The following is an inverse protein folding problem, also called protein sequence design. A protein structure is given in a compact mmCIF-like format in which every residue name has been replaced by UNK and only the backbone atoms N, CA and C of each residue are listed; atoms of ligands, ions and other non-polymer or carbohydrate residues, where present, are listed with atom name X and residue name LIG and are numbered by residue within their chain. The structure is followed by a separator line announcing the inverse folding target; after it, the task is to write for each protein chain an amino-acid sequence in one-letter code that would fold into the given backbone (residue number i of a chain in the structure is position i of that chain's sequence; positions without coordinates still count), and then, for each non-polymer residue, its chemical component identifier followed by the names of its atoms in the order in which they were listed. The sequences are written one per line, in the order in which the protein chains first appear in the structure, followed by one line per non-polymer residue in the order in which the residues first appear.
data_IF_576515165282
#
_entry.id   IF_576515165282
#
_cell.length_a   1.000
_cell.length_b   1.000
_cell.length_c   1.000
_cell.angle_alpha   90.00
_cell.angle_beta   90.00
_cell.angle_gamma   90.00
#
_symmetry.space_group_name_H-M   'P 1'
#
loop_
_entity.id
_entity.type
_entity.pdbx_description
1 polymer ?
#
# COMPACT_ATOMS: atom_id res chain seq x y z
N UNK A 1 -5.10 16.26 -7.47
CA UNK A 1 -4.20 15.11 -7.60
C UNK A 1 -3.83 15.47 -10.12
N UNK A 2 -2.57 15.42 -9.66
CA UNK A 2 -1.75 16.02 -11.16
C UNK A 2 -1.91 14.96 -12.16
N UNK A 3 -2.49 13.88 -12.37
CA UNK A 3 -3.08 13.14 -13.23
C UNK A 3 -4.28 13.28 -13.73
N UNK A 4 -5.28 13.80 -12.91
CA UNK A 4 -6.68 13.90 -13.02
C UNK A 4 -7.69 14.51 -12.18
N UNK A 5 -8.71 14.64 -12.19
CA UNK A 5 -9.69 16.16 -11.59
C UNK A 5 -9.88 15.88 -10.51
N UNK A 6 -9.24 14.78 -9.55
CA UNK A 6 -9.40 14.87 -8.05
C UNK A 6 -8.84 15.61 -7.25
N UNK A 7 -9.63 16.73 -6.78
CA UNK A 7 -8.88 17.35 -5.43
C UNK A 7 -8.92 16.81 -4.06
N UNK A 8 -8.03 16.72 -2.78
CA UNK A 8 -7.98 15.78 -2.09
C UNK A 8 -7.61 17.40 -0.80
N UNK A 9 -8.19 17.01 0.42
CA UNK A 9 -8.02 18.14 1.60
C UNK A 9 -6.74 17.78 2.00
N UNK A 10 -6.15 16.82 2.21
CA UNK A 10 -4.78 16.12 3.38
C UNK A 10 -4.02 15.70 2.00
N UNK A 11 -2.52 15.82 2.49
CA UNK A 11 -1.61 15.24 1.54
C UNK A 11 -1.41 13.37 1.56
N UNK A 12 -2.18 12.99 2.20
CA UNK A 12 -1.69 11.53 2.81
C UNK A 12 -2.78 10.93 1.49
N UNK A 13 -3.74 11.40 1.59
CA UNK A 13 -4.99 11.46 0.45
C UNK A 13 -4.79 11.32 -0.73
N UNK A 14 -4.03 12.31 -0.90
CA UNK A 14 -3.44 12.67 -2.44
C UNK A 14 -2.54 11.43 -2.53
N UNK A 15 -1.61 11.21 -1.60
CA UNK A 15 -0.43 10.32 -2.10
C UNK A 15 -0.98 9.31 -2.02
N UNK A 16 -2.05 8.17 -1.15
CA UNK A 16 -2.76 7.32 -1.43
C UNK A 16 -3.19 7.16 -2.88
N UNK A 17 -4.26 8.25 -3.23
CA UNK A 17 -4.62 8.13 -4.91
C UNK A 17 -3.49 8.12 -5.90
N UNK A 18 -2.42 8.56 -5.50
CA UNK A 18 -1.28 8.63 -6.85
C UNK A 18 -1.54 7.08 -6.78
N UNK A 19 -1.11 6.66 -6.15
CA UNK A 19 -1.07 4.56 -6.18
C UNK A 19 -1.66 4.32 -7.17
N UNK A 20 -3.05 4.89 -7.03
CA UNK A 20 -4.69 4.35 -8.16
C UNK A 20 -3.29 4.43 -9.80
N UNK A 21 -2.90 5.68 -9.69
CA UNK A 21 -2.16 5.52 -11.40
C UNK A 21 -1.05 4.89 -11.97
N UNK A 22 -0.23 4.96 -10.88
CA UNK A 22 1.29 4.28 -10.59
C UNK A 22 0.80 2.98 -10.79
N UNK A 23 -0.26 2.32 -9.91
CA UNK A 23 -0.26 0.67 -10.01
C UNK A 23 0.46 0.19 -8.71
N UNK A 24 1.18 1.46 -7.98
CA UNK A 24 2.08 0.92 -6.93
C UNK A 24 1.15 0.17 -5.83
N UNK A 25 1.84 -1.25 -5.78
CA UNK A 25 1.18 -1.96 -4.35
C UNK A 25 2.65 -2.07 -3.28
N UNK A 26 2.70 -1.32 -2.81
CA UNK A 26 4.27 -1.34 -1.78
C UNK A 26 3.73 -2.21 -0.83
N UNK A 27 3.12 -2.93 -0.20
CA UNK A 27 2.95 -3.77 0.50
C UNK A 27 2.11 -5.00 0.26
N UNK A 28 3.35 -5.87 0.48
CA UNK A 28 3.03 -7.53 -0.12
C UNK A 28 3.34 -8.44 1.62
N UNK A 29 2.42 -9.37 1.53
CA UNK A 29 2.14 -10.08 2.26
C UNK A 29 3.66 -11.38 1.94
N UNK A 30 4.27 -11.49 2.95
CA UNK A 30 5.63 -12.02 2.98
C UNK A 30 5.32 -13.40 2.44
N UNK A 31 4.48 -13.86 3.41
CA UNK A 31 4.14 -15.44 3.32
C UNK A 31 3.12 -16.11 2.01
N UNK A 32 2.57 -15.54 1.88
CA UNK A 32 1.45 -15.97 0.38
C UNK A 32 1.66 -14.96 -1.07
N UNK A 33 2.87 -14.34 -0.82
CA UNK A 33 3.55 -12.98 -1.55
C UNK A 33 2.34 -12.58 -2.20
N UNK A 34 1.19 -12.36 -1.98
CA UNK A 34 -0.24 -11.03 -2.57
C UNK A 34 0.56 -9.42 -2.19
N UNK A 35 0.39 -8.88 -3.22
CA UNK A 35 0.04 -8.13 -3.39
C UNK A 35 -0.83 -6.66 -3.28
N UNK A 36 -0.83 -5.76 -2.05
CA UNK A 36 -1.70 -4.63 -1.35
C UNK A 36 -1.33 -3.58 -1.78
N UNK A 37 -2.17 -2.60 -1.89
CA UNK A 37 -2.31 -1.06 -2.25
C UNK A 37 -2.26 -0.56 -0.49
N UNK A 38 -2.72 -0.85 0.23
CA UNK A 38 -2.99 -0.38 1.39
C UNK A 38 -2.29 -1.44 2.70
N UNK A 39 -1.96 -0.62 3.86
CA UNK A 39 -2.13 -1.65 5.11
C UNK A 39 -3.04 -2.08 5.49
N UNK A 40 -4.07 -1.22 5.60
CA UNK A 40 -5.45 -1.80 6.41
C UNK A 40 -6.31 -2.65 5.58
N UNK A 41 -5.58 -3.09 3.66
CA UNK A 41 -6.29 -3.97 3.18
C UNK A 41 -5.22 -5.57 3.57
N UNK A 42 -4.24 -5.53 3.58
CA UNK A 42 -3.13 -6.48 4.77
C UNK A 42 -3.52 -6.71 5.77
N UNK A 43 -3.25 -5.43 6.37
CA UNK A 43 -3.83 -5.52 8.34
C UNK A 43 -5.06 -6.55 8.37
N UNK A 44 -6.18 -6.51 7.42
CA UNK A 44 -7.39 -6.91 7.18
C UNK A 44 -7.13 -8.50 7.24
N UNK A 45 -6.50 -9.03 5.73
CA UNK A 45 -6.21 -9.77 5.32
C UNK A 45 -5.29 -11.27 5.95
N UNK A 46 -4.15 -10.31 6.98
CA UNK A 46 -3.52 -11.38 8.09
C UNK A 46 -4.38 -11.25 9.17
N UNK A 47 -5.39 -10.52 9.78
CA UNK A 47 -6.36 -10.97 10.39
C UNK A 47 -7.16 -11.78 10.32
N UNK A 48 -7.43 -12.00 9.16
CA UNK A 48 -8.85 -13.45 8.56
C UNK A 48 -8.08 -14.22 8.07
N UNK A 49 -7.07 -14.19 7.75
CA UNK A 49 -6.33 -15.03 7.20
C UNK A 49 -4.98 -15.51 7.96
N UNK A 50 -5.91 -16.16 9.29
CA UNK A 50 -4.56 -16.75 10.78
C UNK A 50 -3.91 -17.81 10.30
N UNK A 51 -3.61 -18.27 8.81
CA UNK A 51 -2.45 -19.19 8.47
C UNK A 51 -1.39 -18.81 8.37
N UNK A 52 -0.92 -16.98 7.57
CA UNK A 52 0.41 -16.61 7.29
C UNK A 52 1.77 -16.57 8.64
N UNK A 53 1.64 -17.77 9.16
CA UNK A 53 2.09 -18.42 10.35
C UNK A 53 3.60 -17.46 11.23
N UNK A 54 4.45 -16.37 10.44
CA UNK A 54 5.59 -15.98 10.90
C UNK A 54 5.89 -14.55 10.54
N UNK A 55 5.78 -13.86 11.70
CA UNK A 55 6.53 -12.42 11.43
C UNK A 55 5.44 -11.64 10.58
N UNK A 56 4.28 -10.61 10.89
CA UNK A 56 3.57 -9.90 10.29
C UNK A 56 4.46 -8.58 10.08
N UNK A 57 5.87 -8.51 9.11
CA UNK A 57 6.84 -7.69 8.77
C UNK A 57 5.64 -7.43 7.40
N UNK A 58 4.99 -6.21 7.76
CA UNK A 58 4.70 -5.50 6.63
C UNK A 58 5.95 -4.61 5.89
N UNK A 59 6.23 -5.29 4.69
CA UNK A 59 7.50 -4.87 4.05
C UNK A 59 6.96 -3.74 3.20
N UNK A 60 6.80 -2.57 3.54
CA UNK A 60 7.07 -1.61 2.27
C UNK A 60 8.41 -1.63 1.45
N UNK A 61 7.67 -2.27 0.37
CA UNK A 61 9.12 -2.06 -0.70
C UNK A 61 9.19 -0.46 -1.09
N UNK A 62 10.50 0.02 -0.27
CA UNK A 62 11.29 0.87 -0.59
C UNK A 62 11.27 1.36 -2.28
N UNK A 63 10.52 1.46 -2.65
CA UNK A 63 10.64 1.93 -3.97
C UNK A 63 10.62 3.52 -4.55
N UNK A 64 11.72 4.13 -4.46
CA UNK A 64 12.17 5.53 -5.03
C UNK A 64 11.22 6.61 -4.75
N UNK A 65 11.25 7.71 -4.36
CA UNK A 65 10.62 8.55 -4.55
C UNK A 65 11.36 10.47 -3.59
N UNK A 66 12.39 10.13 -3.93
CA UNK A 66 13.04 11.50 -3.45
C UNK A 66 12.49 12.69 -4.14
N UNK A 67 11.69 13.94 -3.85
CA UNK A 67 12.27 14.87 -4.68
C UNK A 67 11.43 15.85 -3.25
N UNK A 68 12.27 17.28 -3.21
CA UNK A 68 12.02 18.41 -2.27
C UNK A 68 11.18 18.85 -2.02
#
# INVERSE_FOLDING_TARGET
CVTCPRAFARKHDLQRHIRVHTGAKPYLCVACKKPFARTDALKRHLRIEDACRLSPEIQALKGAGKRR
#
